data_IF_029182334548
#
_entry.id   IF_029182334548
#
_cell.length_a   1.000
_cell.length_b   1.000
_cell.length_c   1.000
_cell.angle_alpha   90.00
_cell.angle_beta   90.00
_cell.angle_gamma   90.00
#
_symmetry.space_group_name_H-M   'P 1'
#
loop_
_entity.id
_entity.type
_entity.pdbx_description
1 polymer ?
#
# COMPACT_ATOMS: atom_id res chain seq x y z
N UNK A 1 -4.24 3.62 12.31
CA UNK A 1 -5.00 3.69 10.90
C UNK A 1 -3.63 2.78 9.86
N UNK A 2 -5.23 2.04 9.38
CA UNK A 2 -4.85 0.75 9.00
C UNK A 2 -4.64 0.72 7.44
N UNK A 3 -3.45 0.46 6.63
CA UNK A 3 -3.39 0.39 5.38
C UNK A 3 -3.03 -1.07 4.83
N UNK A 4 -3.58 -1.40 3.45
CA UNK A 4 -3.60 -2.74 3.27
C UNK A 4 -2.84 -2.40 1.95
N UNK A 5 -2.00 -3.00 1.88
CA UNK A 5 -1.13 -3.35 0.47
C UNK A 5 -1.87 -4.40 -0.42
N UNK A 6 -2.51 -3.22 -1.90
CA UNK A 6 -3.17 -4.18 -2.60
C UNK A 6 -2.54 -4.72 -3.62
N UNK A 7 -1.37 -3.99 -3.90
CA UNK A 7 -0.50 -4.60 -5.14
C UNK A 7 0.78 -3.35 -5.33
N UNK A 8 1.58 -3.46 -6.14
CA UNK A 8 2.92 -2.93 -6.46
C UNK A 8 2.82 -2.74 -8.10
N UNK A 9 2.88 -1.18 -8.25
CA UNK A 9 3.00 -0.96 -9.71
C UNK A 9 4.09 0.35 -9.87
N UNK A 10 5.37 -0.76 -10.27
CA UNK A 10 6.69 0.04 -10.44
C UNK A 10 7.06 0.80 -8.96
N UNK A 11 7.25 2.34 -9.24
CA UNK A 11 7.56 2.50 -7.77
C UNK A 11 6.83 3.16 -7.05
N UNK A 12 5.44 2.67 -7.03
CA UNK A 12 4.08 2.36 -6.50
C UNK A 12 3.54 1.82 -5.89
N UNK A 13 2.70 1.89 -4.81
CA UNK A 13 2.03 0.50 -4.34
C UNK A 13 0.64 1.38 -4.32
N UNK A 14 -0.16 0.33 -4.52
CA UNK A 14 -1.57 0.89 -4.61
C UNK A 14 -2.05 0.21 -2.87
N UNK A 15 -2.79 1.13 -2.22
CA UNK A 15 -2.95 0.74 -0.75
C UNK A 15 -4.43 1.39 -0.87
N UNK A 16 -5.43 0.28 0.55
CA UNK A 16 -6.52 0.49 0.40
C UNK A 16 -6.61 0.81 2.39
N UNK A 17 -7.56 1.93 2.32
CA UNK A 17 -7.41 3.20 3.07
C UNK A 17 -8.73 2.33 3.93
N UNK A 18 -8.67 2.76 5.39
CA UNK A 18 -10.02 2.16 6.51
C UNK A 18 -11.54 2.56 5.52
N UNK A 19 -11.70 3.80 5.18
CA UNK A 19 -12.85 4.43 4.34
C UNK A 19 -12.86 3.66 2.70
N UNK A 20 -12.05 2.41 2.84
CA UNK A 20 -12.38 1.69 1.44
C UNK A 20 -11.71 2.67 0.15
N UNK A 21 -11.35 3.86 0.36
CA UNK A 21 -10.56 4.73 -0.87
C UNK A 21 -9.13 3.67 -1.17
N UNK A 22 -9.04 3.31 -2.17
CA UNK A 22 -7.46 3.28 -3.26
C UNK A 22 -6.29 4.15 -3.07
N UNK A 23 -5.29 4.77 -2.49
CA UNK A 23 -4.55 5.43 -3.26
C UNK A 23 -3.22 5.01 -3.46
N UNK A 24 -2.57 5.72 -4.47
CA UNK A 24 -0.91 5.24 -4.60
C UNK A 24 0.21 5.82 -3.19
N UNK A 25 1.09 5.04 -2.85
CA UNK A 25 2.00 5.08 -1.81
C UNK A 25 3.18 4.90 -2.63
N UNK A 26 4.31 5.87 -2.48
CA UNK A 26 5.79 5.41 -2.79
C UNK A 26 6.30 4.36 -2.22
N UNK A 27 6.83 3.44 -2.89
CA UNK A 27 7.42 2.17 -2.44
C UNK A 27 8.82 2.31 -1.66
N UNK A 28 9.21 3.49 -1.86
CA UNK A 28 10.05 4.08 -1.04
C UNK A 28 9.75 3.94 0.33
N UNK A 29 8.62 4.68 0.77
CA UNK A 29 8.14 4.52 2.31
C UNK A 29 7.79 3.04 2.56
N UNK A 30 7.66 1.81 1.87
CA UNK A 30 7.30 0.83 2.39
C UNK A 30 8.26 -0.60 2.28
N UNK A 31 9.29 -0.25 3.21
CA UNK A 31 10.55 -1.11 2.82
C UNK A 31 10.67 -2.10 3.50
N UNK A 32 10.69 -3.32 2.69
CA UNK A 32 10.45 -4.80 3.06
C UNK A 32 8.94 -5.71 2.98
N UNK A 33 8.10 -4.60 2.42
CA UNK A 33 6.52 -4.75 2.67
C UNK A 33 6.38 -5.67 1.70
N UNK A 34 5.15 -6.55 1.31
CA UNK A 34 4.84 -7.35 0.46
C UNK A 34 3.10 -7.24 0.28
N UNK A 35 2.35 -7.81 -0.48
CA UNK A 35 1.11 -7.39 -1.08
C UNK A 35 0.45 -8.42 -0.08
N UNK A 36 -0.32 -7.74 0.27
CA UNK A 36 -1.72 -8.03 1.45
C UNK A 36 -0.65 -7.70 2.93
N UNK A 37 0.24 -6.90 3.03
CA UNK A 37 0.52 -6.46 4.63
C UNK A 37 -0.07 -5.68 4.91
N UNK A 38 -0.24 -5.13 5.81
CA UNK A 38 -1.46 -4.43 7.29
C UNK A 38 -0.13 -3.52 7.41
N UNK A 39 0.09 -1.99 7.74
CA UNK A 39 0.31 -1.35 8.19
C UNK A 39 -0.29 -0.10 8.54
#
# INVERSE_FOLDING_TARGET
>A
MRVIIDRFEGDYALVELENGSVVPMLVLLLPGAREGDVI
#
